data_IF_446932066547
#
_entry.id   IF_446932066547
#
_cell.length_a   1.000
_cell.length_b   1.000
_cell.length_c   1.000
_cell.angle_alpha   90.00
_cell.angle_beta   90.00
_cell.angle_gamma   90.00
#
_symmetry.space_group_name_H-M   'P 1'
#
loop_
_entity.id
_entity.type
_entity.pdbx_description
1 polymer ?
#
# COMPACT_ATOMS: atom_id res chain seq x y z
N UNK A 1 4.22 10.76 13.24
CA UNK A 1 4.52 9.30 13.73
C UNK A 1 5.82 9.12 12.65
N UNK A 2 5.67 9.07 11.46
CA UNK A 2 6.78 8.66 10.68
C UNK A 2 8.04 9.45 11.11
N UNK A 3 8.38 10.51 11.10
CA UNK A 3 9.57 11.24 11.77
C UNK A 3 10.14 10.51 13.41
N UNK A 4 9.24 10.06 14.02
CA UNK A 4 9.94 9.36 15.16
C UNK A 4 10.70 7.85 15.08
N UNK A 5 9.13 7.55 14.18
CA UNK A 5 10.08 6.28 13.62
C UNK A 5 11.43 6.03 12.09
N UNK A 6 11.59 7.05 12.11
CA UNK A 6 12.52 7.25 11.35
C UNK A 6 14.13 7.84 12.30
N UNK A 7 14.09 8.43 13.06
CA UNK A 7 14.52 8.96 14.46
C UNK A 7 15.17 7.91 14.93
N UNK A 8 14.31 7.27 15.30
CA UNK A 8 14.93 6.19 15.84
C UNK A 8 15.71 4.77 14.98
N UNK A 9 14.89 4.95 13.88
CA UNK A 9 15.74 3.99 12.85
C UNK A 9 17.52 4.54 12.33
N UNK A 10 17.57 6.29 12.24
CA UNK A 10 18.66 6.88 12.02
C UNK A 10 19.90 6.55 13.52
N UNK A 11 19.14 6.70 15.06
CA UNK A 11 19.57 6.43 15.89
C UNK A 11 20.28 5.19 16.16
N UNK A 12 20.16 4.04 15.18
CA UNK A 12 20.30 2.42 15.24
C UNK A 12 20.70 2.24 13.76
N UNK A 13 21.42 3.22 13.30
CA UNK A 13 22.28 2.95 12.36
C UNK A 13 21.75 2.99 10.97
N UNK A 14 20.56 3.00 10.63
CA UNK A 14 20.31 3.76 9.45
C UNK A 14 20.46 4.78 8.92
N UNK A 15 21.01 4.36 7.54
CA UNK A 15 21.20 5.86 6.49
C UNK A 15 19.90 6.56 5.48
N UNK A 16 19.25 7.77 6.08
CA UNK A 16 18.70 7.81 4.88
C UNK A 16 18.89 8.60 4.09
N UNK A 17 18.70 8.76 3.19
CA UNK A 17 19.06 9.38 1.56
C UNK A 17 17.57 9.98 1.13
N UNK A 18 17.31 11.04 1.51
CA UNK A 18 15.94 11.68 0.97
C UNK A 18 15.97 12.43 -0.15
N UNK A 19 15.16 12.15 -1.34
CA UNK A 19 15.36 13.04 -2.42
C UNK A 19 16.45 12.22 -3.21
N UNK A 20 16.42 11.33 -3.12
CA UNK A 20 17.63 10.70 -4.03
C UNK A 20 16.81 9.36 -4.63
N UNK A 21 17.48 9.63 -6.04
CA UNK A 21 16.79 8.45 -6.88
C UNK A 21 17.79 7.50 -7.74
N UNK A 22 17.77 6.15 -7.70
CA UNK A 22 18.82 5.86 -8.41
C UNK A 22 18.56 5.59 -9.80
N UNK A 23 20.09 5.79 -10.39
CA UNK A 23 19.72 6.04 -11.54
C UNK A 23 20.59 4.76 -12.52
N UNK A 24 21.51 4.12 -11.98
CA UNK A 24 21.86 2.55 -12.45
C UNK A 24 22.37 1.84 -11.07
N UNK A 25 22.41 0.58 -11.55
CA UNK A 25 22.52 -0.72 -10.70
C UNK A 25 23.82 -1.46 -11.36
N UNK A 26 25.27 -1.97 -11.10
CA UNK A 26 26.02 -2.39 -11.84
C UNK A 26 26.47 -3.39 -10.63
N UNK A 27 26.39 -5.01 -10.98
CA UNK A 27 27.05 -5.96 -10.74
C UNK A 27 28.63 -5.94 -10.57
N UNK A 28 29.30 -6.11 -9.77
CA UNK A 28 30.80 -5.61 -9.87
C UNK A 28 31.27 -7.31 -9.64
N UNK A 29 32.33 -7.31 -10.07
CA UNK A 29 33.18 -8.81 -9.91
C UNK A 29 33.74 -8.84 -8.55
N UNK A 30 33.50 -8.10 -7.46
CA UNK A 30 33.55 -8.33 -5.62
C UNK A 30 32.33 -9.61 -5.59
N UNK A 31 31.12 -8.85 -6.64
CA UNK A 31 29.83 -9.43 -6.13
C UNK A 31 28.71 -8.54 -5.38
N UNK A 32 29.28 -7.78 -5.43
CA UNK A 32 28.82 -6.49 -5.01
C UNK A 32 28.03 -5.78 -5.71
N UNK A 33 26.77 -4.67 -5.64
CA UNK A 33 26.31 -3.74 -6.79
C UNK A 33 26.50 -2.53 -5.83
N UNK A 34 27.05 -1.73 -7.59
CA UNK A 34 27.34 -0.46 -7.29
C UNK A 34 26.32 0.22 -7.76
N UNK A 35 25.66 1.27 -7.02
CA UNK A 35 24.35 1.98 -7.10
C UNK A 35 24.77 3.69 -7.09
N UNK A 36 24.30 3.58 -8.59
CA UNK A 36 24.57 5.03 -8.91
C UNK A 36 23.25 5.92 -8.64
N UNK A 37 23.49 7.09 -8.25
CA UNK A 37 22.25 8.16 -7.91
C UNK A 37 23.09 9.28 -7.86
N UNK A 38 22.02 10.22 -8.07
CA UNK A 38 22.03 11.81 -8.17
C UNK A 38 21.89 12.77 -7.11
N UNK A 39 22.68 13.47 -5.89
CA UNK A 39 22.45 14.02 -5.01
C UNK A 39 23.14 15.74 -5.37
N UNK A 40 21.76 16.63 -5.13
CA UNK A 40 21.40 17.81 -5.84
C UNK A 40 22.59 18.55 -7.31
N UNK A 41 22.19 16.95 -8.05
CA UNK A 41 23.01 17.41 -9.36
C UNK A 41 24.19 17.10 -9.92
N UNK A 42 24.79 16.43 -8.67
CA UNK A 42 25.78 15.49 -9.16
C UNK A 42 25.60 14.35 -8.55
N UNK A 43 26.71 13.17 -9.92
CA UNK A 43 26.54 12.06 -9.61
C UNK A 43 27.46 11.48 -8.46
N UNK A 44 26.79 10.46 -7.53
CA UNK A 44 27.45 9.48 -6.75
C UNK A 44 27.16 8.48 -6.58
N UNK A 45 28.12 7.39 -6.26
CA UNK A 45 27.81 5.97 -5.54
C UNK A 45 28.26 5.24 -5.18
N UNK A 46 27.66 4.08 -4.24
CA UNK A 46 28.02 3.50 -2.99
C UNK A 46 27.78 2.38 -3.40
N UNK A 47 28.75 0.96 -2.73
CA UNK A 47 28.39 -0.70 -2.73
C UNK A 47 27.82 -1.10 -1.60
N UNK A 48 26.94 -1.95 -1.76
CA UNK A 48 25.94 -2.56 -1.20
C UNK A 48 25.89 -4.02 -1.79
N UNK A 49 25.95 -5.09 -0.70
CA UNK A 49 26.11 -6.50 -0.23
C UNK A 49 24.57 -7.04 -1.48
N UNK A 50 23.51 -5.95 -1.39
CA UNK A 50 21.81 -6.68 -1.19
C UNK A 50 21.23 -5.13 -1.27
N UNK A 51 20.98 -5.21 -2.91
CA UNK A 51 19.25 -3.90 -2.99
C UNK A 51 17.98 -4.97 -3.29
N UNK A 52 17.29 -4.23 -2.54
CA UNK A 52 16.51 -4.25 -2.16
C UNK A 52 15.26 -3.06 -2.86
N UNK A 53 14.39 -3.74 -3.79
CA UNK A 53 13.38 -2.88 -4.56
C UNK A 53 11.99 -2.92 -3.82
N UNK A 54 11.52 -1.40 -3.03
CA UNK A 54 10.39 -1.46 -2.66
C UNK A 54 9.42 0.09 -3.07
N UNK A 55 9.31 0.19 -4.27
CA UNK A 55 9.19 1.71 -4.54
C UNK A 55 7.48 1.38 -5.03
N UNK A 56 7.02 0.53 -4.30
CA UNK A 56 5.40 0.46 -4.49
C UNK A 56 4.93 -0.95 -5.33
N UNK A 57 3.82 -0.65 -5.70
CA UNK A 57 3.04 -1.77 -6.97
C UNK A 57 2.09 -1.59 -7.79
N UNK A 58 2.05 -1.89 -8.68
CA UNK A 58 0.00 -1.83 -9.75
C UNK A 58 0.12 -3.29 -10.08
N UNK A 59 -1.00 -3.56 -10.62
CA UNK A 59 -2.06 -4.33 -10.80
C UNK A 59 -1.06 -4.97 -11.81
N UNK A 60 -0.96 -6.67 -12.46
CA UNK A 60 -0.36 -7.26 -13.26
C UNK A 60 -1.87 -7.73 -14.24
N UNK A 61 -2.44 -6.92 -14.48
CA UNK A 61 -3.52 -7.28 -15.11
C UNK A 61 -4.01 -7.55 -16.86
N UNK A 62 -2.89 -6.79 -17.03
CA UNK A 62 -3.31 -6.76 -18.98
C UNK A 62 -2.80 -8.55 -19.88
N UNK A 63 -2.19 -9.21 -18.42
CA UNK A 63 -2.54 -10.67 -19.56
C UNK A 63 -3.33 -10.82 -19.32
N UNK A 64 -4.27 -10.88 -18.46
CA UNK A 64 -6.10 -11.51 -18.54
C UNK A 64 -6.85 -11.45 -19.61
N UNK A 65 -6.76 -10.61 -20.75
CA UNK A 65 -7.03 -10.73 -22.15
C UNK A 65 -8.74 -9.98 -21.67
N UNK A 66 -8.72 -8.83 -20.53
CA UNK A 66 -9.84 -8.04 -19.87
C UNK A 66 -10.79 -7.94 -21.11
N UNK A 67 -10.96 -6.94 -22.29
CA UNK A 67 -11.68 -6.97 -23.41
C UNK A 67 -12.47 -8.04 -23.62
N UNK A 68 -11.65 -9.19 -24.22
CA UNK A 68 -12.74 -10.40 -24.20
C UNK A 68 -13.70 -10.93 -23.13
N UNK A 69 -13.21 -10.32 -21.96
CA UNK A 69 -14.48 -10.14 -20.85
C UNK A 69 -15.00 -9.22 -20.50
N UNK A 70 -15.30 -8.53 -21.11
CA UNK A 70 -16.22 -7.20 -21.38
C UNK A 70 -15.69 -6.00 -19.74
N UNK A 71 -14.47 -6.69 -19.16
CA UNK A 71 -13.23 -5.84 -17.90
C UNK A 71 -13.05 -4.95 -17.97
N UNK A 72 -13.60 -3.64 -17.79
CA UNK A 72 -12.63 -2.22 -17.44
C UNK A 72 -12.21 -2.11 -16.31
N UNK A 73 -10.52 -1.70 -16.67
CA UNK A 73 -9.65 -1.78 -15.98
C UNK A 73 -9.37 -0.21 -16.07
N UNK A 74 -8.85 0.74 -14.53
CA UNK A 74 -8.48 1.87 -14.29
C UNK A 74 -6.92 1.88 -15.19
N UNK A 75 -6.53 2.91 -14.81
CA UNK A 75 -4.71 3.07 -15.56
C UNK A 75 -3.55 2.29 -14.75
N UNK A 76 -4.24 2.25 -13.46
CA UNK A 76 -3.11 1.28 -12.79
C UNK A 76 -3.26 -0.13 -12.79
N UNK A 77 -4.70 -0.60 -14.54
CA UNK A 77 -5.00 -1.81 -13.92
C UNK A 77 -5.57 -2.34 -12.66
N UNK A 78 -6.45 -1.76 -11.78
CA UNK A 78 -7.08 -2.32 -10.74
C UNK A 78 -8.53 -1.49 -11.56
N UNK A 79 -9.14 -2.78 -10.37
CA UNK A 79 -10.77 -2.46 -11.04
C UNK A 79 -11.84 -1.86 -10.32
N UNK A 80 -12.65 -0.84 -10.31
CA UNK A 80 -13.54 -0.18 -9.40
C UNK A 80 -14.63 -1.63 -9.36
N UNK A 81 -15.08 -1.71 -8.07
CA UNK A 81 -16.28 -2.74 -8.01
C UNK A 81 -17.18 -2.15 -7.28
N UNK A 82 -18.53 -2.74 -6.85
CA UNK A 82 -19.32 -1.98 -5.79
C UNK A 82 -18.96 -2.49 -4.14
N UNK A 83 -20.42 -2.07 -3.64
CA UNK A 83 -20.23 -2.66 -2.35
C UNK A 83 -20.69 -4.15 -2.27
N UNK A 84 -20.63 -4.66 -3.08
CA UNK A 84 -20.88 -6.23 -2.95
C UNK A 84 -19.72 -6.82 -3.75
N UNK A 85 -17.76 -5.78 -3.83
CA UNK A 85 -16.98 -6.67 -4.99
C UNK A 85 -17.40 -7.37 -6.15
N UNK A 86 -18.48 -6.62 -6.77
CA UNK A 86 -18.89 -6.87 -8.32
C UNK A 86 -17.87 -6.10 -9.24
N UNK A 87 -17.75 -5.88 -10.18
CA UNK A 87 -16.80 -5.48 -11.19
C UNK A 87 -17.82 -4.85 -11.88
N UNK A 88 -17.99 -4.49 -13.19
CA UNK A 88 -18.69 -3.91 -14.49
C UNK A 88 -19.17 -4.88 -14.61
N UNK A 89 -19.01 -6.37 -14.72
CA UNK A 89 -19.32 -7.92 -15.40
C UNK A 89 -20.25 -8.55 -14.55
N UNK A 90 -21.63 -8.74 -14.35
CA UNK A 90 -21.89 -8.98 -13.30
C UNK A 90 -21.90 -10.34 -12.44
N UNK A 91 -21.07 -11.36 -13.20
CA UNK A 91 -20.32 -12.68 -13.21
C UNK A 91 -19.09 -12.19 -12.62
N UNK A 92 -18.41 -11.26 -12.61
CA UNK A 92 -16.69 -11.24 -12.31
C UNK A 92 -16.95 -10.61 -10.55
N UNK A 93 -16.18 -10.62 -9.89
CA UNK A 93 -16.02 -9.84 -8.78
C UNK A 93 -14.50 -9.93 -8.11
N UNK A 94 -14.06 -8.75 -7.84
CA UNK A 94 -12.64 -8.59 -7.26
C UNK A 94 -12.85 -8.34 -5.77
N UNK A 95 -11.36 -8.73 -5.20
CA UNK A 95 -10.76 -8.59 -3.97
C UNK A 95 -9.63 -8.12 -3.83
N UNK A 96 -8.86 -7.70 -2.61
CA UNK A 96 -7.64 -7.39 -2.11
C UNK A 96 -7.21 -6.51 -2.92
N UNK A 97 -6.15 -6.35 -2.97
CA UNK A 97 -5.01 -5.62 -3.92
C UNK A 97 -4.81 -4.80 -5.14
N UNK A 98 -6.04 -5.98 -5.76
CA UNK A 98 -6.50 -5.16 -6.99
C UNK A 98 -8.00 -4.47 -7.55
N UNK A 99 -8.17 -4.13 -5.95
CA UNK A 99 -9.58 -3.01 -6.05
C UNK A 99 -8.87 -1.78 -5.85
N UNK A 100 -9.75 -1.10 -7.04
CA UNK A 100 -9.53 0.54 -6.94
C UNK A 100 -9.67 1.13 -5.79
N UNK A 101 -8.95 1.83 -5.45
CA UNK A 101 -9.31 2.72 -3.94
C UNK A 101 -9.43 1.91 -2.47
N UNK A 102 -8.79 0.99 -2.53
CA UNK A 102 -9.12 0.58 -1.38
C UNK A 102 -7.88 -0.15 -0.52
N UNK A 103 -7.91 -0.49 0.88
CA UNK A 103 -6.39 -0.83 1.30
C UNK A 103 -5.60 -2.07 1.02
N UNK A 104 -4.56 -1.98 0.21
CA UNK A 104 -3.82 -3.50 0.46
C UNK A 104 -3.17 -3.87 1.08
N UNK A 105 -3.98 -4.95 1.62
CA UNK A 105 -3.77 -5.42 3.62
C UNK A 105 -4.26 -6.79 2.66
N UNK A 106 -3.49 -7.76 3.56
CA UNK A 106 -3.80 -9.22 3.10
C UNK A 106 -5.10 -9.94 4.27
N UNK A 107 -4.79 -9.23 5.66
CA UNK A 107 -6.27 -9.38 6.02
C UNK A 107 -7.43 -9.20 5.59
N UNK A 108 -7.53 -7.98 5.33
CA UNK A 108 -8.83 -7.58 4.58
C UNK A 108 -8.78 -8.52 3.21
N UNK A 109 -8.24 -8.69 2.24
CA UNK A 109 -8.48 -9.62 1.11
C UNK A 109 -8.75 -10.68 1.64
N UNK A 110 -8.43 -11.41 2.67
CA UNK A 110 -8.94 -12.57 3.55
C UNK A 110 -10.71 -12.53 3.94
N UNK A 111 -10.75 -11.64 4.67
CA UNK A 111 -11.71 -11.49 5.04
C UNK A 111 -12.85 -11.05 3.87
N UNK A 112 -12.86 -10.58 2.79
CA UNK A 112 -13.32 -9.62 1.80
C UNK A 112 -14.05 -11.35 1.14
N UNK A 113 -12.63 -11.81 0.67
CA UNK A 113 -13.37 -13.32 0.20
C UNK A 113 -13.87 -14.49 1.10
N UNK A 114 -13.88 -14.48 2.23
CA UNK A 114 -15.01 -15.12 3.01
C UNK A 114 -16.34 -14.49 2.79
N UNK A 115 -16.37 -13.35 3.53
CA UNK A 115 -17.72 -12.66 3.46
C UNK A 115 -18.58 -12.43 1.64
N UNK A 116 -17.52 -12.65 0.38
CA UNK A 116 -18.15 -13.10 -0.81
C UNK A 116 -18.71 -14.58 -1.15
N UNK A 117 -17.40 -15.62 -0.64
CA UNK A 117 -18.09 -16.88 -0.92
C UNK A 117 -19.35 -16.96 0.08
N UNK A 118 -19.53 -16.45 1.41
CA UNK A 118 -20.41 -17.21 1.78
C UNK A 118 -22.01 -16.46 1.18
N UNK A 119 -21.80 -15.02 0.61
CA UNK A 119 -23.00 -14.09 0.57
C UNK A 119 -23.37 -14.88 -1.27
N UNK A 120 -22.17 -15.47 -2.11
CA UNK A 120 -22.36 -16.20 -3.11
C UNK A 120 -22.94 -17.25 -3.25
N UNK A 121 -22.70 -17.99 -1.87
CA UNK A 121 -22.90 -19.29 -2.15
C UNK A 121 -23.42 -19.94 -1.05
N UNK A 122 -23.94 -19.30 0.40
CA UNK A 122 -24.63 -19.97 1.99
C UNK A 122 -25.43 -19.18 1.77
N UNK A 123 -26.16 -17.80 0.91
CA UNK A 123 -27.19 -17.62 1.37
C UNK A 123 -26.93 -15.91 2.64
N UNK A 124 -25.59 -15.68 2.78
CA UNK A 124 -25.35 -14.60 4.23
C UNK A 124 -25.39 -13.09 3.08
N UNK A 125 -26.01 -11.95 3.71
CA UNK A 125 -26.06 -11.03 3.09
C UNK A 125 -25.01 -9.48 3.90
N UNK A 126 -23.91 -10.53 4.77
CA UNK A 126 -22.75 -9.59 5.42
C UNK A 126 -21.69 -9.06 4.40
N UNK A 127 -21.37 -7.85 4.30
CA UNK A 127 -20.79 -7.20 3.30
C UNK A 127 -19.07 -6.84 4.06
N UNK A 128 -18.14 -6.84 3.32
CA UNK A 128 -16.86 -6.54 3.91
C UNK A 128 -17.29 -4.55 4.17
N UNK A 129 -16.51 -4.44 5.18
CA UNK A 129 -16.19 -2.79 6.08
C UNK A 129 -14.88 -2.62 5.97
N UNK A 130 -14.79 -1.98 4.79
CA UNK A 130 -13.64 -1.49 4.27
C UNK A 130 -13.43 0.56 5.27
N UNK A 131 -14.29 0.86 6.19
CA UNK A 131 -14.02 1.58 6.89
C UNK A 131 -13.28 1.47 8.55
N UNK A 132 -12.57 2.00 8.50
CA UNK A 132 -11.53 2.47 9.98
C UNK A 132 -10.74 0.66 10.36
N UNK A 133 -10.11 0.55 9.02
CA UNK A 133 -9.98 -0.75 8.86
C UNK A 133 -8.57 -0.57 9.70
N UNK A 134 -8.06 -0.92 10.75
CA UNK A 134 -6.40 -1.30 11.65
C UNK A 134 -5.25 -1.51 10.70
N UNK A 135 -4.31 -0.37 10.87
CA UNK A 135 -3.05 -0.81 9.36
C UNK A 135 -1.95 -0.08 10.96
N UNK A 136 -0.82 -1.57 10.37
CA UNK A 136 -0.06 -1.35 11.11
C UNK A 136 1.38 -1.06 10.05
N UNK A 137 2.58 -0.79 10.63
CA UNK A 137 3.68 -0.67 10.40
C UNK A 137 4.75 -1.30 11.44
N UNK A 138 5.60 -2.34 10.79
CA UNK A 138 6.29 -2.99 11.28
C UNK A 138 7.73 -3.03 11.22
N UNK A 139 8.05 -1.74 11.34
CA UNK A 139 9.29 -1.06 11.89
C UNK A 139 9.74 -1.22 13.19
N UNK A 140 11.00 -0.93 12.97
CA UNK A 140 11.72 -1.35 14.24
C UNK A 140 11.18 -0.86 15.60
N UNK A 141 10.48 0.15 15.60
CA UNK A 141 9.18 1.23 16.25
C UNK A 141 8.49 0.41 15.69
N UNK A 142 7.28 -0.12 15.79
CA UNK A 142 6.24 -0.34 15.82
C UNK A 142 5.12 0.72 15.86
N UNK A 143 4.12 0.79 14.67
CA UNK A 143 3.38 1.96 15.03
C UNK A 143 1.82 1.24 14.17
N UNK A 144 0.49 1.42 15.22
CA UNK A 144 -0.51 0.74 15.21
C UNK A 144 -1.99 2.02 14.88
N UNK A 145 -2.56 1.89 14.02
CA UNK A 145 -3.65 2.60 13.87
C UNK A 145 -4.94 2.38 13.34
N UNK A 146 -6.12 2.85 13.84
CA UNK A 146 -6.94 2.51 13.17
C UNK A 146 -7.84 3.63 13.40
N UNK A 147 -9.31 4.10 12.61
CA UNK A 147 -9.93 4.85 12.46
C UNK A 147 -9.50 6.58 11.79
N UNK A 148 -9.80 7.62 11.71
CA UNK A 148 -9.47 8.65 11.26
C UNK A 148 -7.80 9.29 11.71
N UNK A 149 -7.12 10.07 11.05
CA UNK A 149 -6.04 10.85 12.02
C UNK A 149 -6.79 12.21 12.29
N UNK A 150 -6.15 12.77 13.05
CA UNK A 150 -6.45 14.25 13.78
C UNK A 150 -6.77 15.23 12.81
N UNK A 151 -5.65 15.01 11.82
CA UNK A 151 -5.82 16.24 10.98
C UNK A 151 -7.22 16.08 10.26
N UNK A 152 -7.61 14.71 9.72
CA UNK A 152 -9.09 14.42 8.84
C UNK A 152 -10.30 14.57 9.96
N UNK A 153 -9.91 14.32 11.21
CA UNK A 153 -10.72 14.83 11.93
C UNK A 153 -11.06 16.02 12.31
N UNK A 154 -9.94 16.90 12.47
CA UNK A 154 -10.26 18.05 12.64
C UNK A 154 -11.06 18.83 11.15
N UNK A 155 -10.71 18.43 9.88
CA UNK A 155 -11.68 19.22 9.32
C UNK A 155 -12.76 18.61 9.10
N UNK A 156 -13.15 17.53 9.49
CA UNK A 156 -14.46 17.29 9.31
C UNK A 156 -15.44 17.20 10.10
N UNK A 157 -15.07 17.61 11.68
CA UNK A 157 -15.76 18.44 13.07
C UNK A 157 -15.58 19.27 13.31
N UNK A 158 -14.27 20.14 12.67
CA UNK A 158 -13.77 21.23 13.30
C UNK A 158 -13.04 21.04 14.75
N UNK A 159 -12.15 21.62 14.62
CA UNK A 159 -10.82 21.20 15.88
C UNK A 159 -11.51 22.12 16.96
N UNK A 160 -12.31 22.78 17.46
CA UNK A 160 -13.20 23.22 18.80
C UNK A 160 -13.87 21.81 19.21
N UNK A 161 -14.43 20.89 18.40
CA UNK A 161 -15.19 19.88 18.56
C UNK A 161 -14.54 18.56 18.89
N UNK A 162 -13.04 18.48 19.31
CA UNK A 162 -12.36 16.86 18.96
C UNK A 162 -11.64 17.63 20.47
N UNK A 163 -11.28 16.79 21.28
CA UNK A 163 -10.58 16.56 22.39
C UNK A 163 -9.60 15.14 22.06
N UNK A 164 -8.00 16.08 21.79
CA UNK A 164 -7.09 14.68 21.86
C UNK A 164 -6.32 14.51 23.45
N UNK A 165 -6.22 13.14 23.05
CA UNK A 165 -5.59 12.90 24.26
C UNK A 165 -4.10 11.78 24.14
N UNK A 166 -2.89 12.46 24.71
CA UNK A 166 -1.77 11.64 24.52
C UNK A 166 -1.70 10.80 25.85
N UNK A 167 -0.78 9.67 25.82
CA UNK A 167 -0.75 9.15 27.34
C UNK A 167 0.95 8.34 26.73
#
# INVERSE_FOLDING_TARGET
>A
MADRIGAYMSDNGTKFMGGVTPTKLEKLESGKIEVTFNIEGEEAYDEFDTVLFAMGRYALTAGLNLEAAGLVAEKNGKFKVSDTEQTNVPHIYAIGDVIYGQLELTPVAIKAGQLLANRLYAGATEKMDYVNVPTTVFTPLEYGCCGMTEVDAQEKFGADNLSTYHL
#
